data_IF_681406637653
#
_entry.id   IF_681406637653
#
_cell.length_a   1.000
_cell.length_b   1.000
_cell.length_c   1.000
_cell.angle_alpha   90.00
_cell.angle_beta   90.00
_cell.angle_gamma   90.00
#
_symmetry.space_group_name_H-M   'P 1'
#
loop_
_entity.id
_entity.type
_entity.pdbx_description
1 polymer ?
#
# COMPACT_ATOMS: atom_id res chain seq x y z
N UNK A 1 -17.25 -9.89 6.28
CA UNK A 1 -18.44 -8.80 7.00
C UNK A 1 -17.73 -7.01 6.35
N UNK A 2 -18.07 -5.95 6.07
CA UNK A 2 -17.29 -5.29 5.19
C UNK A 2 -18.02 -3.96 6.30
N UNK A 3 -16.82 -2.92 6.57
CA UNK A 3 -17.05 -1.62 7.35
C UNK A 3 -16.51 -0.65 6.54
N UNK A 4 -16.56 0.56 6.80
CA UNK A 4 -16.34 1.82 6.43
C UNK A 4 -16.07 2.41 7.77
N UNK A 5 -14.77 3.17 8.04
CA UNK A 5 -13.95 3.46 9.40
C UNK A 5 -13.50 4.83 8.52
N UNK A 6 -13.43 5.79 9.49
CA UNK A 6 -13.24 7.02 9.51
C UNK A 6 -12.67 7.50 10.74
N UNK A 7 -11.22 8.10 10.65
CA UNK A 7 -10.61 8.39 11.53
C UNK A 7 -9.84 10.05 11.23
N UNK A 8 -9.36 10.76 12.43
CA UNK A 8 -8.30 11.99 11.83
C UNK A 8 -6.99 11.17 11.63
N UNK A 9 -6.30 11.22 10.99
CA UNK A 9 -5.08 10.86 10.68
C UNK A 9 -4.11 11.57 11.38
N UNK A 10 -3.05 11.33 12.26
CA UNK A 10 -1.90 12.35 12.50
C UNK A 10 -1.09 12.80 11.29
N UNK A 11 -0.61 11.72 10.42
CA UNK A 11 0.39 11.80 9.66
C UNK A 11 -0.07 12.31 8.70
N UNK A 12 -1.88 13.07 8.07
CA UNK A 12 -2.41 13.32 6.76
C UNK A 12 -2.79 14.36 7.47
N UNK A 13 -2.83 14.69 8.80
CA UNK A 13 -3.18 15.97 9.15
C UNK A 13 -5.04 16.10 9.05
N UNK A 14 -5.95 15.17 8.94
CA UNK A 14 -6.97 15.06 8.15
C UNK A 14 -8.02 14.22 8.28
N UNK A 15 -8.97 14.36 8.61
CA UNK A 15 -10.20 13.15 8.47
C UNK A 15 -9.84 11.93 6.79
N UNK A 16 -9.36 10.88 7.49
CA UNK A 16 -9.45 9.48 6.64
C UNK A 16 -10.60 8.82 6.39
N UNK A 17 -10.88 7.72 5.18
CA UNK A 17 -11.55 6.84 5.23
C UNK A 17 -11.06 5.51 4.95
N UNK A 18 -11.50 4.60 5.41
CA UNK A 18 -10.63 3.06 5.29
C UNK A 18 -11.84 1.97 5.11
N UNK A 19 -11.66 1.37 4.49
CA UNK A 19 -13.08 0.31 4.18
C UNK A 19 -11.77 -1.52 4.49
N UNK A 20 -12.80 -1.90 5.39
CA UNK A 20 -12.48 -3.20 5.75
C UNK A 20 -13.14 -4.01 5.61
N UNK A 21 -12.44 -5.48 4.81
CA UNK A 21 -13.50 -6.67 4.68
C UNK A 21 -13.02 -7.61 5.78
N UNK A 22 -13.78 -8.12 6.34
CA UNK A 22 -13.06 -9.24 7.55
C UNK A 22 -13.92 -10.56 7.22
N UNK A 23 -13.13 -11.76 7.34
CA UNK A 23 -13.74 -13.23 6.83
C UNK A 23 -14.88 -13.81 7.71
N UNK A 24 -15.59 -12.87 8.20
CA UNK A 24 -16.89 -13.48 8.83
C UNK A 24 -18.12 -13.92 7.54
N UNK A 25 -18.51 -14.95 7.90
CA UNK A 25 -19.34 -16.21 7.46
C UNK A 25 -20.76 -15.31 8.02
N UNK A 26 -21.99 -15.90 7.57
CA UNK A 26 -23.28 -16.05 8.63
C UNK A 26 -23.84 -16.82 9.01
N UNK A 27 -22.91 -17.69 9.12
CA UNK A 27 -22.94 -19.05 10.28
C UNK A 27 -22.03 -18.40 12.30
N UNK A 28 -21.17 -17.53 11.66
CA UNK A 28 -20.19 -17.10 12.85
C UNK A 28 -18.91 -17.65 13.22
N UNK A 29 -19.12 -19.41 12.85
CA UNK A 29 -18.16 -20.38 13.21
C UNK A 29 -16.82 -20.75 12.29
N UNK A 30 -16.52 -20.22 11.47
CA UNK A 30 -15.64 -20.92 10.39
C UNK A 30 -14.40 -20.02 10.18
N UNK A 31 -14.21 -18.57 10.67
CA UNK A 31 -12.80 -18.42 10.25
C UNK A 31 -12.33 -17.92 12.21
N UNK A 32 -11.47 -18.69 12.45
CA UNK A 32 -10.31 -18.20 13.51
C UNK A 32 -9.72 -17.21 13.28
N UNK A 33 -10.28 -16.08 14.51
CA UNK A 33 -9.36 -14.66 14.45
C UNK A 33 -7.89 -15.29 15.69
N UNK A 34 -7.13 -14.78 15.23
CA UNK A 34 -6.68 -13.59 14.61
C UNK A 34 -6.60 -13.71 12.92
N UNK A 35 -6.77 -12.68 12.29
CA UNK A 35 -7.09 -12.85 10.67
C UNK A 35 -5.43 -12.12 10.28
N UNK A 36 -5.18 -13.07 9.43
CA UNK A 36 -3.86 -12.48 8.56
C UNK A 36 -4.61 -11.24 7.77
N UNK A 37 -3.63 -10.22 7.55
CA UNK A 37 -4.06 -8.86 6.98
C UNK A 37 -3.72 -8.26 5.64
N UNK A 38 -4.44 -8.10 4.55
CA UNK A 38 -3.92 -7.41 3.45
C UNK A 38 -3.94 -6.21 3.67
N UNK A 39 -2.97 -4.95 3.59
CA UNK A 39 -3.18 -3.32 2.94
C UNK A 39 -3.15 -3.47 1.41
N UNK A 40 -4.34 -2.82 1.13
CA UNK A 40 -4.34 -3.36 -0.36
C UNK A 40 -4.68 -1.93 -1.07
N UNK A 41 -3.57 -1.17 -1.51
CA UNK A 41 -3.35 0.14 -1.63
C UNK A 41 -4.17 0.35 -3.16
N UNK A 42 -5.01 1.53 -3.59
CA UNK A 42 -5.39 1.55 -5.12
C UNK A 42 -4.34 2.37 -5.71
N UNK A 43 -4.61 2.28 -7.29
CA UNK A 43 -4.21 3.09 -8.36
C UNK A 43 -4.92 4.25 -8.11
N UNK A 44 -3.88 4.78 -9.07
CA UNK A 44 -3.78 6.13 -9.36
C UNK A 44 -5.08 6.28 -10.23
N UNK A 45 -5.52 7.65 -9.35
CA UNK A 45 -7.04 8.19 -9.90
C UNK A 45 -8.45 7.27 -9.23
N UNK A 46 -7.91 6.14 -8.72
CA UNK A 46 -8.65 5.20 -8.01
C UNK A 46 -8.67 6.16 -6.42
N UNK A 47 -10.09 5.23 -5.88
CA UNK A 47 -9.95 5.33 -3.96
C UNK A 47 -10.27 4.12 -3.90
N UNK A 48 -10.18 4.10 -2.23
CA UNK A 48 -10.72 2.93 -1.36
C UNK A 48 -12.30 2.37 -1.66
N UNK A 49 -13.32 3.10 -2.04
CA UNK A 49 -14.90 2.91 -2.71
C UNK A 49 -14.89 2.44 -4.15
N UNK A 50 -13.98 2.56 -5.24
CA UNK A 50 -14.42 2.44 -6.11
C UNK A 50 -13.36 0.61 -5.75
N UNK A 51 -12.71 0.27 -5.47
CA UNK A 51 -11.45 -0.61 -5.42
C UNK A 51 -12.84 -1.45 -3.87
N UNK A 52 -13.39 -1.57 -3.45
CA UNK A 52 -14.65 -1.78 -2.43
C UNK A 52 -16.04 -2.32 -3.73
N UNK A 53 -15.88 -1.63 -4.91
CA UNK A 53 -17.28 -1.86 -5.61
C UNK A 53 -16.76 -2.97 -6.79
N UNK A 54 -15.32 -2.70 -7.22
CA UNK A 54 -15.41 -3.07 -8.60
C UNK A 54 -14.67 -4.95 -8.18
N UNK A 55 -14.05 -5.03 -7.20
CA UNK A 55 -13.54 -5.96 -6.67
C UNK A 55 -14.23 -6.80 -5.91
N UNK A 56 -14.16 -8.45 -6.04
CA UNK A 56 -15.08 -9.45 -5.17
C UNK A 56 -14.11 -9.38 -3.46
N UNK A 57 -13.96 -8.38 -3.35
CA UNK A 57 -13.10 -8.24 -2.24
C UNK A 57 -14.16 -9.16 -0.91
N UNK A 58 -15.16 -9.14 -0.54
CA UNK A 58 -16.19 -9.35 0.45
C UNK A 58 -16.26 -11.36 0.20
N UNK A 59 -15.61 -11.79 -0.79
CA UNK A 59 -15.82 -13.00 -1.23
C UNK A 59 -14.44 -13.84 -0.95
N UNK A 60 -13.67 -13.32 -1.51
CA UNK A 60 -12.31 -13.34 -1.16
C UNK A 60 -11.58 -13.55 0.27
N UNK A 61 -12.11 -12.17 1.33
CA UNK A 61 -11.94 -12.33 2.74
C UNK A 61 -12.61 -13.17 3.00
N UNK A 62 -13.86 -13.78 2.42
CA UNK A 62 -14.27 -15.11 3.32
C UNK A 62 -13.81 -16.55 3.03
N UNK A 63 -13.36 -16.78 1.96
CA UNK A 63 -12.67 -17.81 1.20
C UNK A 63 -11.24 -17.79 1.29
N UNK A 64 -11.10 -17.15 1.98
CA UNK A 64 -9.33 -17.23 1.85
C UNK A 64 -8.83 -16.99 3.19
N UNK A 65 -9.73 -17.03 4.54
CA UNK A 65 -9.76 -15.99 5.45
C UNK A 65 -8.80 -14.98 6.21
N UNK A 66 -8.79 -13.93 5.18
CA UNK A 66 -7.52 -12.70 5.34
C UNK A 66 -8.49 -12.04 5.51
N UNK A 67 -8.43 -10.81 6.40
CA UNK A 67 -8.83 -9.13 6.46
C UNK A 67 -8.22 -8.16 5.24
N UNK A 68 -9.10 -7.99 4.49
CA UNK A 68 -8.34 -6.60 3.62
C UNK A 68 -8.84 -5.00 3.83
N UNK A 69 -7.73 -4.44 4.06
CA UNK A 69 -7.77 -2.99 4.64
C UNK A 69 -7.76 -2.17 3.54
N UNK A 70 -8.12 -1.10 2.59
CA UNK A 70 -8.00 -0.73 1.74
C UNK A 70 -8.32 1.26 2.23
N UNK A 71 -7.03 1.65 2.27
CA UNK A 71 -6.97 3.33 2.60
C UNK A 71 -7.25 4.22 1.55
N UNK A 72 -7.59 5.38 1.40
CA UNK A 72 -7.29 5.91 0.15
C UNK A 72 -5.97 6.30 -0.01
N UNK A 73 -5.34 6.35 -1.49
CA UNK A 73 -4.14 6.88 -1.56
C UNK A 73 -3.76 8.40 -2.34
N UNK A 74 -5.07 8.57 -2.62
CA UNK A 74 -4.80 10.49 -3.19
C UNK A 74 -3.67 10.48 -4.57
N UNK A 75 -3.38 9.74 -5.11
CA UNK A 75 -2.87 10.03 -6.36
C UNK A 75 -1.09 10.43 -5.96
N UNK A 76 -0.74 9.92 -4.46
CA UNK A 76 -0.02 10.59 -3.65
C UNK A 76 1.72 9.76 -3.63
N UNK A 77 1.46 8.79 -4.67
CA UNK A 77 2.17 7.43 -4.68
C UNK A 77 3.11 7.17 -3.56
N UNK A 78 1.82 6.95 -2.38
CA UNK A 78 2.28 6.47 -1.16
C UNK A 78 3.83 6.89 -0.43
N UNK A 79 4.50 8.26 -1.00
CA UNK A 79 5.49 9.03 -0.44
C UNK A 79 5.34 9.70 0.64
N UNK A 80 6.63 10.43 1.17
CA UNK A 80 6.47 11.27 2.37
C UNK A 80 6.84 12.63 2.07
N UNK A 81 5.70 13.67 2.07
CA UNK A 81 5.92 15.13 2.07
C UNK A 81 5.28 15.82 3.22
N UNK A 82 6.67 15.87 4.13
CA UNK A 82 6.23 17.07 5.20
C UNK A 82 5.84 18.56 5.14
N UNK A 83 6.58 18.58 4.19
CA UNK A 83 6.08 20.47 3.85
C UNK A 83 4.80 20.26 3.41
N UNK A 84 4.34 18.92 2.93
CA UNK A 84 2.97 19.28 2.28
C UNK A 84 1.46 18.73 3.71
N UNK A 85 2.24 18.15 4.97
CA UNK A 85 1.21 17.35 5.49
C UNK A 85 0.61 16.42 5.26
N UNK A 86 1.93 15.58 4.10
CA UNK A 86 1.07 14.26 3.52
C UNK A 86 2.19 13.03 3.85
N UNK A 87 1.78 12.82 4.77
CA UNK A 87 3.14 11.77 5.10
C UNK A 87 2.26 10.68 4.95
N UNK A 88 2.25 10.13 3.48
CA UNK A 88 1.55 8.90 3.24
C UNK A 88 2.09 7.84 3.56
N UNK A 89 3.65 7.25 3.01
CA UNK A 89 4.45 6.18 3.58
C UNK A 89 4.42 6.19 5.13
N UNK A 90 4.25 6.88 6.06
CA UNK A 90 4.22 7.20 7.47
C UNK A 90 2.74 6.43 7.76
N UNK A 91 1.79 6.88 6.88
CA UNK A 91 0.63 6.52 7.27
C UNK A 91 -0.01 5.28 7.02
N UNK A 92 0.56 4.96 5.48
CA UNK A 92 0.17 3.08 5.37
C UNK A 92 1.37 2.18 5.68
N UNK A 93 2.43 2.69 6.37
CA UNK A 93 3.30 1.79 6.75
C UNK A 93 3.24 1.59 8.38
N UNK A 94 3.09 2.77 9.18
CA UNK A 94 2.49 2.68 10.83
C UNK A 94 1.15 2.90 11.13
N UNK A 95 0.82 4.00 10.58
CA UNK A 95 -0.42 4.75 11.49
C UNK A 95 -1.39 3.77 11.04
N UNK A 96 -1.63 3.48 10.12
CA UNK A 96 -2.96 2.66 9.33
C UNK A 96 -2.75 1.38 10.26
N UNK A 97 -1.67 0.77 10.09
CA UNK A 97 -1.66 -0.49 11.08
C UNK A 97 -1.93 -0.64 12.84
N UNK A 98 -1.40 0.37 12.71
CA UNK A 98 -1.32 0.51 14.03
C UNK A 98 -2.75 0.85 14.85
N UNK A 99 -4.18 1.69 14.06
CA UNK A 99 -4.86 1.91 13.98
C UNK A 99 -6.01 1.18 14.17
N UNK A 100 -6.10 0.38 12.65
CA UNK A 100 -6.84 -0.80 12.57
C UNK A 100 -6.62 -1.94 13.30
N UNK A 101 -5.80 -2.08 13.76
CA UNK A 101 -5.92 -3.49 14.91
C UNK A 101 -6.17 -2.84 16.17
N UNK A 102 -5.92 -1.65 16.71
CA UNK A 102 -6.69 -0.92 17.86
C UNK A 102 -7.82 -1.25 17.73
N UNK A 103 -9.08 -0.95 16.39
CA UNK A 103 -10.01 -0.52 16.37
C UNK A 103 -10.82 -1.94 16.00
N UNK A 104 -10.39 -3.17 15.18
CA UNK A 104 -10.56 -4.25 15.12
C UNK A 104 -9.59 -5.42 15.83
N UNK A 105 -10.05 -6.06 17.03
CA UNK A 105 -8.98 -6.25 17.74
C UNK A 105 -8.79 -8.03 16.91
N UNK A 106 -10.02 -8.28 16.30
CA UNK A 106 -9.75 -9.41 15.54
C UNK A 106 -8.40 -10.05 14.95
N UNK A 107 -7.43 -8.87 14.24
CA UNK A 107 -6.66 -8.79 12.96
C UNK A 107 -5.13 -9.00 13.87
N UNK A 108 -4.58 -10.27 13.12
CA UNK A 108 -2.89 -10.64 13.75
C UNK A 108 -2.39 -9.46 14.03
N UNK A 109 -1.73 -9.24 15.28
CA UNK A 109 -0.66 -8.48 15.43
C UNK A 109 0.49 -8.88 15.04
N UNK A 110 1.02 -10.15 14.65
CA UNK A 110 1.96 -10.52 13.81
C UNK A 110 2.49 -9.86 12.68
N UNK A 111 3.95 -10.41 12.80
CA UNK A 111 4.31 -9.70 11.50
C UNK A 111 4.08 -10.29 10.09
N UNK A 112 4.20 -11.69 10.34
CA UNK A 112 3.78 -13.02 9.28
C UNK A 112 2.60 -12.94 8.81
N UNK A 113 1.77 -12.97 9.37
CA UNK A 113 0.27 -12.23 9.00
C UNK A 113 -0.35 -10.89 8.24
N UNK A 114 0.44 -9.84 8.60
CA UNK A 114 0.84 -8.14 7.60
C UNK A 114 1.32 -8.44 6.30
N UNK A 115 0.45 -8.34 5.63
CA UNK A 115 0.85 -8.32 3.77
C UNK A 115 0.61 -6.67 4.06
N UNK A 116 1.24 -6.25 2.44
CA UNK A 116 1.12 -5.23 1.52
C UNK A 116 0.47 -5.06 0.44
N UNK A 117 -0.09 -4.78 -0.58
CA UNK A 117 -0.24 -5.35 -1.94
C UNK A 117 -1.25 -4.23 -2.75
N UNK A 118 -1.14 -4.04 -3.84
CA UNK A 118 -2.00 -2.82 -4.55
C UNK A 118 -2.01 -2.69 -5.80
N UNK A 119 -2.12 -1.88 -6.46
CA UNK A 119 -2.38 -1.67 -8.13
C UNK A 119 -2.07 -0.95 -8.50
N UNK A 120 -1.36 -0.84 -9.84
CA UNK A 120 -0.57 0.46 -10.73
C UNK A 120 0.05 0.98 -9.55
N UNK A 121 0.06 2.37 -9.37
CA UNK A 121 0.29 3.25 -8.10
C UNK A 121 0.36 2.78 -7.16
N UNK A 122 -0.41 1.87 -6.90
CA UNK A 122 -0.52 0.91 -5.24
C UNK A 122 0.03 -0.15 -5.47
N UNK A 123 1.10 -0.50 -6.51
CA UNK A 123 1.69 -1.52 -6.79
C UNK A 123 3.09 -1.20 -5.96
N UNK A 124 3.25 -0.10 -6.94
CA UNK A 124 4.67 1.14 -6.92
C UNK A 124 4.73 0.94 -5.19
N UNK A 125 3.67 1.86 -4.78
CA UNK A 125 3.61 2.01 -3.07
C UNK A 125 3.83 0.77 -2.02
N UNK A 126 2.89 -0.47 -2.69
CA UNK A 126 3.76 -1.39 -2.18
C UNK A 126 4.78 -2.38 -2.55
N UNK A 127 5.12 -2.26 -3.27
CA UNK A 127 6.67 -2.34 -3.60
C UNK A 127 7.73 -1.73 -2.55
N UNK A 128 7.86 0.14 -2.54
CA UNK A 128 8.17 0.52 -1.76
C UNK A 128 8.33 0.74 -0.47
N UNK A 129 6.76 0.96 0.22
CA UNK A 129 6.57 0.83 1.25
C UNK A 129 6.68 -0.93 2.04
N UNK A 130 6.69 -2.28 1.51
CA UNK A 130 6.86 -3.00 1.87
C UNK A 130 8.65 -3.15 2.08
N UNK A 131 9.21 -2.46 1.06
CA UNK A 131 10.56 -2.42 2.08
C UNK A 131 10.64 -1.65 2.99
N UNK A 132 10.61 -0.50 2.66
CA UNK A 132 10.92 0.59 3.97
C UNK A 132 10.28 0.22 5.78
N UNK A 133 9.15 -0.71 5.56
CA UNK A 133 8.23 -1.02 6.70
C UNK A 133 8.32 -2.57 6.41
N UNK A 134 9.62 -3.25 6.17
CA UNK A 134 9.78 -4.72 6.28
C UNK A 134 9.50 -5.37 7.75
N UNK A 135 9.76 -4.15 8.56
CA UNK A 135 9.71 -5.01 10.01
C UNK A 135 8.03 -5.02 10.38
N UNK A 136 7.08 -4.57 9.71
CA UNK A 136 5.79 -4.15 9.83
C UNK A 136 5.17 -5.40 8.92
N UNK A 137 5.57 -5.57 7.52
CA UNK A 137 5.27 -6.30 6.38
C UNK A 137 5.82 -7.32 5.94
N UNK A 138 5.68 -8.47 5.70
CA UNK A 138 6.22 -9.69 6.09
C UNK A 138 6.09 -10.34 4.05
N UNK A 139 4.98 -9.68 3.73
CA UNK A 139 4.83 -9.97 2.03
C UNK A 139 4.32 -8.91 1.14
N UNK A 140 4.82 -9.01 0.20
CA UNK A 140 4.58 -7.42 -0.91
C UNK A 140 3.67 -8.11 -2.28
N UNK A 141 2.75 -7.65 -2.40
CA UNK A 141 1.84 -8.19 -3.60
C UNK A 141 1.59 -6.88 -5.03
N UNK A 142 2.15 -7.51 -6.02
CA UNK A 142 2.16 -6.48 -7.02
C UNK A 142 0.81 -6.66 -8.21
N UNK A 143 0.38 -5.86 -8.53
CA UNK A 143 -0.60 -5.78 -9.88
C UNK A 143 -0.44 -4.65 -10.69
N UNK A 144 0.84 -5.12 -11.67
CA UNK A 144 0.57 -3.95 -12.62
C UNK A 144 1.41 -2.68 -12.05
N UNK A 145 2.17 -3.06 -11.64
CA UNK A 145 2.93 -1.72 -10.68
C UNK A 145 3.68 -0.99 -11.77
N UNK A 146 3.54 0.74 -10.95
CA UNK A 146 4.17 1.33 -11.89
C UNK A 146 6.00 1.39 -11.08
N UNK A 147 6.59 0.49 -11.28
CA UNK A 147 7.99 0.09 -10.67
C UNK A 147 9.37 0.69 -10.99
N UNK A 148 8.90 1.66 -12.45
CA UNK A 148 10.32 2.17 -12.91
C UNK A 148 9.50 3.39 -13.61
N UNK A 149 10.00 4.58 -12.89
CA UNK A 149 9.86 5.82 -13.34
C UNK A 149 10.56 6.33 -13.69
N UNK A 150 11.51 5.98 -13.50
CA UNK A 150 12.87 7.20 -14.06
C UNK A 150 13.02 8.14 -15.54
N UNK A 151 12.44 6.71 -16.67
CA UNK A 151 12.26 7.18 -18.01
C UNK A 151 11.02 8.64 -17.95
N UNK A 152 10.07 8.58 -16.94
CA UNK A 152 9.02 9.78 -16.56
C UNK A 152 9.62 11.00 -16.29
N UNK A 153 10.72 10.85 -15.33
CA UNK A 153 11.75 12.10 -14.50
C UNK A 153 12.29 12.54 -15.43
N UNK A 154 12.91 11.66 -16.02
CA UNK A 154 14.30 12.21 -17.35
C UNK A 154 13.19 12.75 -18.32
N UNK A 155 12.54 12.63 -18.49
CA UNK A 155 12.06 13.59 -19.26
C UNK A 155 11.45 14.37 -19.13
N UNK A 156 12.15 15.88 -19.09
CA UNK A 156 12.15 17.23 -19.11
C UNK A 156 10.98 17.99 -20.28
N UNK A 157 10.06 17.15 -20.40
CA UNK A 157 9.25 17.54 -21.46
C UNK A 157 8.02 18.55 -21.21
N UNK A 158 7.75 18.57 -19.53
CA UNK A 158 6.91 20.06 -19.18
C UNK A 158 5.39 18.66 -19.28
N UNK A 159 4.97 17.64 -19.62
CA UNK A 159 3.74 16.78 -19.92
C UNK A 159 3.14 16.80 -18.60
N UNK A 160 2.11 16.47 -18.42
CA UNK A 160 1.40 16.50 -17.72
C UNK A 160 1.80 15.35 -16.70
N UNK A 161 1.90 14.21 -17.68
CA UNK A 161 2.94 12.63 -16.26
C UNK A 161 3.75 13.69 -15.68
N UNK A 162 4.81 13.89 -16.13
CA UNK A 162 6.32 14.15 -15.98
C UNK A 162 5.91 15.34 -14.75
N UNK A 163 5.07 16.20 -14.78
CA UNK A 163 4.79 17.35 -13.37
C UNK A 163 4.17 16.43 -12.55
N UNK A 164 3.67 15.98 -12.72
CA UNK A 164 2.73 14.65 -11.47
C UNK A 164 3.77 14.22 -10.71
N UNK A 165 4.43 12.96 -11.86
CA UNK A 165 5.46 12.24 -11.22
C UNK A 165 6.29 12.88 -10.38
N UNK A 166 7.09 14.32 -10.85
CA UNK A 166 7.97 15.00 -9.85
C UNK A 166 7.89 15.67 -8.99
N UNK A 167 5.98 15.92 -9.13
CA UNK A 167 5.54 16.73 -7.98
C UNK A 167 5.37 15.58 -6.32
N UNK A 168 6.12 14.63 -6.72
CA UNK A 168 5.50 13.42 -5.75
C UNK A 168 7.05 12.73 -5.11
N UNK A 169 7.86 12.48 -6.58
CA UNK A 169 9.09 12.08 -6.59
C UNK A 169 10.48 12.59 -6.37
N UNK A 170 10.06 14.20 -6.72
CA UNK A 170 10.87 15.02 -6.92
C UNK A 170 11.46 14.80 -8.26
N UNK A 171 13.16 15.24 -8.72
CA UNK A 171 13.35 14.80 -10.09
C UNK A 171 14.35 13.87 -9.85
N UNK A 172 14.76 13.30 -10.89
CA UNK A 172 15.38 12.06 -11.45
C UNK A 172 16.87 12.03 -10.55
N UNK A 173 17.86 12.90 -10.53
CA UNK A 173 18.95 12.83 -9.38
C UNK A 173 18.64 12.35 -8.06
N UNK A 174 17.33 13.47 -7.55
CA UNK A 174 16.90 12.92 -5.91
C UNK A 174 16.34 11.48 -5.86
N UNK A 175 15.30 11.05 -6.89
CA UNK A 175 14.65 9.78 -6.78
C UNK A 175 15.57 8.82 -7.14
N UNK A 176 16.87 8.84 -7.62
CA UNK A 176 18.01 7.72 -7.93
C UNK A 176 18.46 7.33 -7.23
N UNK A 177 19.06 7.36 -5.90
CA UNK A 177 19.24 6.82 -4.84
C UNK A 177 18.51 7.67 -3.79
N UNK A 178 17.10 7.27 -3.86
CA UNK A 178 16.17 7.73 -2.61
C UNK A 178 15.50 6.21 -1.87
N UNK A 179 14.78 6.21 -1.40
CA UNK A 179 14.03 4.81 -0.70
C UNK A 179 12.28 5.01 -1.71
N UNK A 180 12.29 5.39 -2.53
CA UNK A 180 11.20 5.64 -3.43
C UNK A 180 11.29 5.05 -5.07
N UNK A 181 12.83 4.75 -4.78
CA UNK A 181 13.53 3.95 -6.12
C UNK A 181 13.48 2.77 -5.81
N UNK A 182 12.53 1.70 -6.15
CA UNK A 182 12.75 0.28 -6.16
C UNK A 182 13.89 -0.41 -6.14
N UNK A 183 14.30 -0.12 -6.82
CA UNK A 183 15.72 -0.71 -7.41
C UNK A 183 16.96 -0.32 -6.44
N UNK A 184 16.99 1.13 -6.13
CA UNK A 184 18.14 1.55 -5.06
C UNK A 184 18.17 0.92 -3.51
N UNK A 185 16.74 0.97 -3.91
CA UNK A 185 15.95 0.63 -2.21
C UNK A 185 16.14 -1.78 -1.95
N UNK A 186 16.28 -2.27 -3.32
CA UNK A 186 17.29 -3.56 -2.95
C UNK A 186 18.01 -3.72 -3.11
N UNK A 187 19.02 -2.78 -3.96
CA UNK A 187 20.12 -3.30 -3.69
C UNK A 187 21.01 -3.03 -2.07
N UNK A 188 20.46 -1.61 -1.73
CA UNK A 188 20.88 -1.71 -0.17
C UNK A 188 20.32 -2.69 0.70
N UNK A 189 18.95 -2.99 0.56
CA UNK A 189 18.54 -4.50 0.93
C UNK A 189 19.34 -5.26 1.11
N UNK A 190 20.00 -5.49 0.21
CA UNK A 190 21.19 -6.83 -0.31
C UNK A 190 22.51 -6.38 0.36
N UNK A 191 22.95 -5.29 0.27
CA UNK A 191 24.24 -4.78 0.71
C UNK A 191 24.25 -5.04 2.25
N UNK A 192 22.80 -4.59 2.90
CA UNK A 192 22.85 -4.54 4.44
C UNK A 192 22.24 -5.73 5.36
N UNK A 193 22.57 -7.22 3.89
CA UNK A 193 21.69 -8.47 4.50
C UNK A 193 19.96 -8.57 5.47
N UNK A 194 19.45 -7.06 4.78
CA UNK A 194 18.18 -7.37 5.40
C UNK A 194 17.04 -8.63 4.92
N UNK A 195 15.96 -8.71 5.82
CA UNK A 195 15.09 -9.65 5.68
C UNK A 195 13.81 -9.13 4.50
N UNK A 196 14.10 -9.05 3.38
CA UNK A 196 13.52 -8.47 2.54
C UNK A 196 12.22 -9.39 2.54
N UNK A 197 10.90 -8.96 2.66
CA UNK A 197 9.94 -9.53 2.09
C UNK A 197 9.74 -10.33 1.11
N UNK A 198 9.23 -11.40 0.84
CA UNK A 198 8.80 -12.24 -0.53
C UNK A 198 7.61 -11.20 -1.32
N UNK A 199 8.35 -11.33 -2.54
CA UNK A 199 7.25 -10.44 -3.19
C UNK A 199 6.68 -11.11 -4.46
N UNK A 200 5.49 -10.85 -4.86
CA UNK A 200 4.41 -11.50 -5.68
C UNK A 200 4.27 -10.33 -7.17
N UNK A 201 4.75 -10.13 -8.11
CA UNK A 201 4.70 -9.61 -9.62
C UNK A 201 3.51 -10.03 -10.25
N UNK A 202 2.23 -9.49 -10.64
CA UNK A 202 1.52 -10.12 -11.49
C UNK A 202 1.12 -8.89 -12.87
N UNK A 203 1.89 -8.85 -14.15
CA UNK A 203 1.43 -7.63 -14.77
C UNK A 203 1.12 -8.13 -16.23
N UNK A 204 0.48 -7.87 -17.37
CA UNK A 204 -0.09 -8.28 -18.47
C UNK A 204 1.08 -7.93 -19.72
N UNK A 205 1.25 -9.13 -20.55
CA UNK A 205 2.39 -9.03 -21.42
C UNK A 205 2.71 -7.84 -22.54
N UNK A 206 1.19 -7.09 -22.29
CA UNK A 206 0.80 -5.92 -23.35
C UNK A 206 0.85 -5.03 -22.73
N UNK A 207 1.44 -4.11 -22.46
CA UNK A 207 1.55 -3.07 -21.83
C UNK A 207 2.22 -1.60 -21.40
#
# INVERSE_FOLDING_TARGET
MYLRISFKSQMLGRGVGVHAFLPFHDGYEDAQAPYPTLYFLPGYSANAEELATLLPLRRFSAEYGVAVIIPDGENSFYTDHPERCALFSSYVGDELVRVTRRMLPCLSTRREDTWIGGISMGGYGACTNGLRWHDTFSKIVMFSPAIDVTDLLSERDGSLPNQLFSAWMGDEDSYRESWMNPRYSLLKAKEQCMDVPPMFLCCGEEG
#
